data_IF_302725450472
#
_entry.id   IF_302725450472
#
_cell.length_a   1.000
_cell.length_b   1.000
_cell.length_c   1.000
_cell.angle_alpha   90.00
_cell.angle_beta   90.00
_cell.angle_gamma   90.00
#
_symmetry.space_group_name_H-M   'P 1'
#
loop_
_entity.id
_entity.type
_entity.pdbx_description
1 polymer ?
#
# COMPACT_ATOMS: atom_id res chain seq x y z
N UNK A 1 -0.30 -1.74 12.00
CA UNK A 1 -0.42 -3.15 12.27
C UNK A 1 1.09 -3.60 11.87
N UNK A 2 1.62 -3.92 13.20
CA UNK A 2 3.32 -4.22 13.32
C UNK A 2 3.77 -4.71 12.35
N UNK A 3 2.90 -6.17 12.40
CA UNK A 3 3.88 -7.41 11.64
C UNK A 3 2.88 -7.41 9.84
N UNK A 4 2.70 -6.22 9.36
CA UNK A 4 2.15 -6.23 7.89
C UNK A 4 3.06 -5.55 7.08
N UNK A 5 3.18 -6.54 6.18
CA UNK A 5 3.84 -5.67 5.12
C UNK A 5 3.77 -4.37 4.57
N UNK A 6 2.54 -3.64 4.74
CA UNK A 6 2.39 -1.92 5.14
C UNK A 6 3.64 -1.39 5.93
N UNK A 7 3.43 -1.86 7.18
CA UNK A 7 3.89 -1.19 8.68
C UNK A 7 5.54 -1.26 8.24
N UNK A 8 5.85 -2.31 7.49
CA UNK A 8 7.11 -2.95 7.56
C UNK A 8 7.81 -1.67 6.26
N UNK A 9 7.30 -1.33 5.04
CA UNK A 9 7.29 -0.77 3.49
C UNK A 9 7.28 0.99 3.88
N UNK A 10 6.16 0.98 5.01
CA UNK A 10 5.86 3.02 4.90
C UNK A 10 7.53 3.15 6.34
N UNK A 11 7.72 2.14 6.97
CA UNK A 11 8.89 2.54 7.68
C UNK A 11 10.22 2.76 7.03
N UNK A 12 10.06 1.94 6.40
CA UNK A 12 11.57 1.47 5.59
C UNK A 12 11.39 2.60 4.66
N UNK A 13 10.55 2.85 3.37
CA UNK A 13 10.75 3.33 2.56
C UNK A 13 10.41 5.12 3.03
N UNK A 14 9.58 5.14 4.21
CA UNK A 14 9.15 6.69 3.89
C UNK A 14 9.65 7.09 5.19
N UNK A 15 9.66 6.46 6.10
CA UNK A 15 10.47 7.01 7.30
C UNK A 15 11.90 6.90 7.47
N UNK A 16 12.27 5.88 6.96
CA UNK A 16 13.73 5.75 6.60
C UNK A 16 14.56 6.21 5.48
N UNK A 17 13.69 6.78 4.50
CA UNK A 17 13.93 6.97 3.37
C UNK A 17 14.94 6.04 2.32
N UNK A 18 15.00 4.77 2.90
CA UNK A 18 15.96 3.58 2.08
C UNK A 18 16.96 3.26 2.75
N UNK A 19 16.78 4.20 3.22
CA UNK A 19 18.79 4.21 4.66
C UNK A 19 18.66 3.11 5.06
N UNK A 20 19.51 1.95 4.75
CA UNK A 20 19.57 0.61 5.75
C UNK A 20 20.63 1.51 7.30
N UNK A 21 21.27 1.96 7.25
CA UNK A 21 21.86 2.60 8.27
C UNK A 21 20.90 3.29 9.69
N UNK A 22 19.44 3.96 9.04
CA UNK A 22 18.62 4.76 9.64
C UNK A 22 18.28 4.47 10.68
N UNK A 23 18.09 4.69 11.82
CA UNK A 23 17.76 4.18 13.17
C UNK A 23 16.50 4.57 13.73
N UNK A 24 15.69 5.62 12.75
CA UNK A 24 14.30 6.30 12.98
C UNK A 24 13.15 5.17 13.09
N UNK A 25 12.62 5.29 13.86
CA UNK A 25 11.56 4.65 14.55
C UNK A 25 10.07 5.74 14.65
N UNK A 26 8.57 4.88 14.40
CA UNK A 26 7.91 5.57 14.83
C UNK A 26 8.05 5.95 16.61
N UNK A 27 6.98 7.52 16.64
CA UNK A 27 7.45 7.34 17.89
C UNK A 27 6.32 6.96 18.76
N UNK A 28 6.56 6.75 20.41
CA UNK A 28 6.06 5.73 21.33
C UNK A 28 4.52 6.45 21.47
N UNK A 29 4.16 7.26 21.03
CA UNK A 29 2.95 7.21 21.35
C UNK A 29 2.18 7.45 20.11
N UNK A 30 2.87 6.43 18.87
CA UNK A 30 1.99 6.44 17.91
C UNK A 30 0.75 4.89 17.92
N UNK A 31 -0.46 5.21 17.85
CA UNK A 31 -1.08 4.02 17.86
C UNK A 31 -0.89 2.84 16.53
N UNK A 32 -0.73 1.54 17.62
CA UNK A 32 -0.18 0.59 16.49
C UNK A 32 -2.00 -0.24 16.48
N UNK A 33 -2.88 -0.51 15.78
CA UNK A 33 -4.15 -0.80 15.15
C UNK A 33 -3.55 -2.30 14.86
N UNK A 34 -5.11 -2.85 14.93
CA UNK A 34 -4.73 -4.49 14.53
C UNK A 34 -4.97 -4.90 13.09
N UNK A 35 -5.51 -3.97 12.48
CA UNK A 35 -6.06 -3.80 11.06
C UNK A 35 -6.46 -2.76 9.82
N UNK A 36 -6.15 -2.60 9.31
CA UNK A 36 -6.34 -1.24 8.11
C UNK A 36 -7.79 -1.06 8.61
N UNK A 37 -8.61 -1.57 8.60
CA UNK A 37 -10.31 -1.16 8.74
C UNK A 37 -9.88 -0.31 10.12
N UNK A 38 -9.39 -1.02 11.23
CA UNK A 38 -9.29 -0.15 12.55
C UNK A 38 -8.38 0.91 12.57
N UNK A 39 -7.60 1.44 11.60
CA UNK A 39 -6.86 2.45 11.53
C UNK A 39 -7.49 3.47 10.01
N UNK A 40 -8.27 2.97 9.81
CA UNK A 40 -9.29 3.89 8.62
C UNK A 40 -10.32 4.68 9.58
N UNK A 41 -10.95 3.88 10.73
CA UNK A 41 -12.17 4.08 12.02
C UNK A 41 -11.08 5.09 12.70
N UNK A 42 -10.72 4.80 13.27
CA UNK A 42 -9.52 5.92 14.16
C UNK A 42 -9.58 7.05 13.56
N UNK A 43 -9.02 6.81 12.25
CA UNK A 43 -8.74 8.20 11.18
C UNK A 43 -10.43 9.17 10.80
N UNK A 44 -11.12 8.49 10.72
CA UNK A 44 -13.21 8.79 10.82
C UNK A 44 -13.20 9.67 11.87
N UNK A 45 -13.28 9.20 12.79
CA UNK A 45 -13.73 9.50 14.28
C UNK A 45 -12.59 10.75 14.46
N UNK A 46 -11.46 10.55 14.86
CA UNK A 46 -10.47 11.50 15.25
C UNK A 46 -10.02 12.39 14.21
N UNK A 47 -10.37 13.83 14.17
CA UNK A 47 -10.17 15.00 12.93
C UNK A 47 -8.42 15.49 13.53
N UNK A 48 -7.72 14.82 14.15
CA UNK A 48 -6.58 15.26 15.04
C UNK A 48 -5.67 13.96 14.41
N UNK A 49 -5.96 12.91 13.82
CA UNK A 49 -5.01 11.66 13.63
C UNK A 49 -5.07 12.03 12.13
N UNK A 50 -3.86 11.23 11.78
CA UNK A 50 -3.00 10.81 10.24
C UNK A 50 -2.56 9.74 10.37
N UNK A 51 -3.23 8.37 9.12
CA UNK A 51 -2.72 6.79 9.69
C UNK A 51 -2.71 6.73 7.87
N UNK A 52 -1.74 5.26 7.71
CA UNK A 52 -1.95 4.90 6.46
C UNK A 52 -2.14 3.72 6.43
N UNK A 53 -2.37 3.02 5.41
CA UNK A 53 -3.06 1.60 5.39
C UNK A 53 -3.78 1.59 3.72
N UNK A 54 -3.63 0.59 3.22
CA UNK A 54 -4.02 0.07 2.14
C UNK A 54 -5.17 0.66 1.47
N UNK A 55 -5.40 2.00 0.12
CA UNK A 55 -6.32 2.83 -0.38
C UNK A 55 -7.36 2.14 -0.47
N UNK A 56 -8.13 0.74 -0.64
CA UNK A 56 -9.15 -0.24 -0.88
C UNK A 56 -9.88 0.43 0.66
N UNK A 57 -9.48 0.72 1.83
CA UNK A 57 -10.20 1.06 3.14
C UNK A 57 -9.99 2.68 2.52
N UNK A 58 -10.09 3.33 2.13
CA UNK A 58 -10.47 4.65 1.87
C UNK A 58 -11.97 5.05 1.84
N UNK A 59 -12.85 5.49 2.41
CA UNK A 59 -14.45 5.72 2.32
C UNK A 59 -14.42 7.51 2.27
N UNK A 60 -15.48 7.76 2.51
CA UNK A 60 -16.01 9.06 2.39
C UNK A 60 -15.45 10.09 3.76
N UNK A 61 -15.48 8.77 4.60
CA UNK A 61 -15.29 9.37 6.08
C UNK A 61 -13.64 10.06 6.38
N UNK A 62 -12.50 9.91 5.13
CA UNK A 62 -11.64 9.95 5.61
C UNK A 62 -11.00 11.22 4.44
N UNK A 63 -10.13 11.86 4.50
CA UNK A 63 -9.45 12.59 3.47
C UNK A 63 -8.18 12.10 3.17
N UNK A 64 -7.81 11.49 2.09
CA UNK A 64 -6.65 10.94 1.65
C UNK A 64 -6.37 11.98 1.04
N UNK A 65 -4.37 11.63 1.43
CA UNK A 65 -3.41 13.15 1.39
C UNK A 65 -2.68 13.28 0.27
N UNK A 66 -2.48 14.16 -0.79
CA UNK A 66 -1.54 13.97 -2.16
C UNK A 66 -0.37 13.78 -1.23
N UNK A 67 0.54 12.77 -2.26
CA UNK A 67 2.05 12.96 -1.95
C UNK A 67 2.83 13.60 -2.97
N UNK A 68 3.73 13.75 -2.29
CA UNK A 68 5.08 14.39 -2.92
C UNK A 68 6.70 13.58 -3.13
N UNK A 69 6.79 12.91 -4.40
CA UNK A 69 8.53 12.19 -3.58
C UNK A 69 9.67 12.92 -3.25
N UNK A 70 9.47 15.05 -3.47
CA UNK A 70 10.48 15.40 -3.10
C UNK A 70 9.55 16.50 -3.12
N UNK A 71 10.52 17.41 -2.53
CA UNK A 71 10.14 19.13 -2.36
C UNK A 71 10.08 19.96 -4.18
N UNK A 72 10.70 18.81 -5.09
CA UNK A 72 10.29 19.57 -5.89
C UNK A 72 9.46 19.14 -7.01
N UNK A 73 8.82 17.99 -6.59
CA UNK A 73 7.75 17.32 -7.30
C UNK A 73 6.21 17.64 -7.25
N UNK A 74 5.74 17.16 -8.13
CA UNK A 74 3.87 17.91 -7.77
C UNK A 74 3.73 16.52 -7.12
N UNK A 75 2.42 17.23 -6.30
CA UNK A 75 1.87 16.16 -5.40
C UNK A 75 0.87 15.39 -5.90
N UNK A 76 0.77 14.18 -5.83
CA UNK A 76 0.07 12.80 -6.27
C UNK A 76 -0.94 12.30 -5.51
N UNK A 77 -2.44 12.36 -5.87
CA UNK A 77 -3.08 11.43 -5.48
C UNK A 77 -3.04 10.11 -5.20
N UNK A 78 -3.63 9.51 -4.32
CA UNK A 78 -3.78 7.96 -4.09
C UNK A 78 -4.97 7.39 -5.23
N UNK A 79 -4.78 7.51 -6.56
CA UNK A 79 -5.52 7.02 -7.19
C UNK A 79 -5.12 5.73 -7.85
N UNK A 80 -6.04 4.83 -8.23
CA UNK A 80 -5.41 3.59 -9.25
C UNK A 80 -4.59 3.71 -10.56
N UNK A 81 -5.00 5.34 -11.12
CA UNK A 81 -4.38 5.76 -12.51
C UNK A 81 -2.71 5.99 -11.82
N UNK A 82 -2.98 7.10 -10.69
CA UNK A 82 -1.34 7.61 -10.61
C UNK A 82 -0.52 6.08 -9.98
N UNK A 83 -1.01 4.90 -9.32
CA UNK A 83 -0.19 3.90 -9.03
C UNK A 83 0.48 3.28 -10.23
N UNK A 84 -1.02 2.94 -10.95
CA UNK A 84 -0.49 1.87 -12.40
C UNK A 84 0.35 3.16 -12.88
N UNK A 85 0.48 4.14 -13.34
CA UNK A 85 1.53 4.94 -13.87
C UNK A 85 2.55 5.35 -13.36
N UNK A 86 3.05 4.52 -11.81
CA UNK A 86 4.15 5.17 -11.04
C UNK A 86 4.05 6.15 -10.71
N UNK A 87 3.18 7.03 -10.82
CA UNK A 87 3.05 8.97 -10.41
C UNK A 87 3.52 8.63 -8.54
N UNK A 88 2.57 8.04 -8.47
CA UNK A 88 2.02 7.92 -6.71
C UNK A 88 3.35 7.45 -6.18
N UNK A 89 3.97 8.14 -5.14
CA UNK A 89 5.56 7.94 -4.96
C UNK A 89 5.40 6.44 -3.54
N UNK A 90 4.61 6.03 -2.89
CA UNK A 90 4.53 5.39 -1.43
C UNK A 90 3.00 4.12 -2.40
N UNK A 91 3.45 3.75 -3.39
CA UNK A 91 2.41 2.35 -3.88
C UNK A 91 4.02 1.47 -3.77
N UNK A 92 3.69 0.22 -3.31
CA UNK A 92 4.58 -1.32 -4.12
C UNK A 92 3.63 -1.98 -4.81
N UNK A 93 3.90 -3.21 -5.94
CA UNK A 93 3.57 -4.37 -6.37
C UNK A 93 3.41 -5.26 -5.52
N UNK A 94 2.62 -6.12 -5.18
CA UNK A 94 2.20 -7.34 -4.76
C UNK A 94 3.24 -8.61 -5.26
N UNK A 95 4.30 -9.18 -4.99
CA UNK A 95 4.98 -9.75 -5.54
C UNK A 95 4.55 -11.46 -5.15
N UNK A 96 4.31 -12.27 -5.89
CA UNK A 96 4.66 -13.80 -6.38
C UNK A 96 5.84 -14.42 -6.36
N UNK A 97 6.49 -15.43 -5.46
CA UNK A 97 7.93 -16.10 -5.46
C UNK A 97 7.88 -17.51 -6.03
N UNK A 98 8.55 -17.82 -7.01
CA UNK A 98 8.75 -19.35 -7.18
C UNK A 98 10.06 -19.98 -6.91
N UNK A 99 9.83 -21.45 -6.93
CA UNK A 99 11.41 -21.61 -6.94
C UNK A 99 11.42 -22.30 -8.38
N UNK A 100 12.53 -21.65 -9.39
CA UNK A 100 12.97 -21.55 -10.77
C UNK A 100 11.65 -21.04 -11.55
N UNK A 101 11.33 -21.13 -12.84
CA UNK A 101 10.66 -20.77 -13.47
C UNK A 101 8.95 -21.72 -13.55
N UNK A 102 7.58 -21.28 -13.31
CA UNK A 102 6.72 -21.75 -12.83
C UNK A 102 6.08 -22.58 -14.01
N UNK A 103 5.75 -23.85 -14.00
CA UNK A 103 5.10 -24.86 -14.38
C UNK A 103 4.04 -25.33 -13.87
N UNK A 104 3.46 -26.27 -14.90
CA UNK A 104 1.84 -26.98 -14.71
C UNK A 104 1.02 -26.01 -13.82
N UNK A 105 0.31 -26.45 -12.70
CA UNK A 105 -0.39 -25.61 -11.71
C UNK A 105 0.14 -24.02 -11.01
N UNK A 106 1.17 -24.06 -11.01
CA UNK A 106 1.63 -23.21 -10.50
C UNK A 106 1.62 -22.27 -11.55
N UNK A 107 2.18 -23.05 -12.77
CA UNK A 107 1.93 -22.09 -13.82
C UNK A 107 1.05 -20.94 -14.28
N UNK A 108 -0.37 -22.54 -14.20
CA UNK A 108 -1.77 -22.23 -14.37
C UNK A 108 -2.32 -21.24 -13.22
N UNK A 109 -2.15 -21.33 -12.05
CA UNK A 109 -2.55 -19.98 -11.28
C UNK A 109 -1.65 -18.79 -11.35
N UNK A 110 -0.76 -18.72 -11.64
CA UNK A 110 -0.52 -17.29 -12.41
C UNK A 110 -0.69 -16.86 -12.92
N UNK A 111 -1.04 -17.84 -13.98
CA UNK A 111 -2.05 -17.02 -15.43
C UNK A 111 -3.13 -16.42 -15.11
N UNK A 112 -3.46 -17.41 -14.39
CA UNK A 112 -5.00 -16.95 -13.71
C UNK A 112 -4.83 -15.76 -12.95
N UNK A 113 -3.84 -15.58 -12.19
CA UNK A 113 -4.19 -13.94 -11.19
C UNK A 113 -3.68 -12.93 -12.45
N UNK A 114 -2.92 -12.95 -13.30
CA UNK A 114 -2.12 -12.24 -14.30
C UNK A 114 -3.87 -11.90 -15.60
N UNK A 115 -4.72 -13.01 -15.61
CA UNK A 115 -5.94 -12.67 -16.67
C UNK A 115 -6.89 -11.53 -16.25
N UNK A 116 -7.56 -11.09 -17.04
CA UNK A 116 -8.70 -10.25 -17.02
C UNK A 116 -9.45 -10.80 -15.63
N UNK A 117 -10.15 -12.06 -15.23
CA UNK A 117 -11.14 -12.15 -14.23
C UNK A 117 -10.01 -12.60 -13.21
N UNK A 118 -8.58 -12.88 -12.96
CA UNK A 118 -8.35 -12.59 -12.02
C UNK A 118 -8.19 -10.84 -11.43
N UNK A 119 -7.62 -10.48 -12.65
CA UNK A 119 -7.91 -8.92 -12.25
C UNK A 119 -9.05 -7.96 -11.85
N UNK A 120 -10.08 -8.79 -12.13
CA UNK A 120 -11.27 -8.10 -11.89
C UNK A 120 -11.44 -8.42 -10.21
N UNK A 121 -11.27 -9.48 -9.61
CA UNK A 121 -11.16 -9.93 -8.61
C UNK A 121 -10.09 -9.30 -7.84
N UNK A 122 -8.57 -8.66 -7.87
CA UNK A 122 -7.81 -8.06 -7.40
C UNK A 122 -8.59 -6.55 -7.17
N UNK A 123 -9.66 -6.03 -8.28
CA UNK A 123 -9.98 -5.05 -8.13
C UNK A 123 -11.15 -4.75 -6.77
N UNK A 124 -11.96 -6.13 -7.06
CA UNK A 124 -12.93 -6.36 -6.02
C UNK A 124 -12.55 -6.50 -4.70
N UNK A 125 -10.98 -7.20 -4.49
CA UNK A 125 -10.85 -6.62 -3.15
C UNK A 125 -10.19 -6.00 -2.78
N UNK A 126 -10.08 -4.35 -3.56
CA UNK A 126 -9.35 -3.12 -3.02
C UNK A 126 -8.16 -3.16 -3.20
N UNK A 127 -7.65 -3.96 -4.38
CA UNK A 127 -6.40 -4.02 -4.86
C UNK A 127 -5.86 -3.41 -6.09
N UNK A 128 -4.79 -2.48 -6.56
CA UNK A 128 -4.84 -1.91 -7.31
C UNK A 128 -4.23 -3.18 -8.71
N UNK A 129 -5.30 -3.28 -9.99
CA UNK A 129 -4.50 -4.23 -10.72
C UNK A 129 -3.70 -3.57 -11.61
N UNK A 130 -2.14 -4.90 -12.24
CA UNK A 130 -1.56 -4.37 -12.77
C UNK A 130 -1.87 -4.12 -14.71
N UNK A 131 -2.91 -4.30 -14.89
CA UNK A 131 -3.17 -3.84 -16.49
C UNK A 131 -4.50 -3.33 -16.12
#
# INVERSE_FOLDING_TARGET
>A
EINSGTHVYFKEHVLRKNDPASKEEFAPSALMLSSSQAIADEVAQNTGAIGYYGMGYISNKQKPIMVAKDEKSEYDAPTIENVVNGKYPISRPLLIYTNGQPQGPVKKFIDFCLSKEGQEIVLATDFVPVK
#
